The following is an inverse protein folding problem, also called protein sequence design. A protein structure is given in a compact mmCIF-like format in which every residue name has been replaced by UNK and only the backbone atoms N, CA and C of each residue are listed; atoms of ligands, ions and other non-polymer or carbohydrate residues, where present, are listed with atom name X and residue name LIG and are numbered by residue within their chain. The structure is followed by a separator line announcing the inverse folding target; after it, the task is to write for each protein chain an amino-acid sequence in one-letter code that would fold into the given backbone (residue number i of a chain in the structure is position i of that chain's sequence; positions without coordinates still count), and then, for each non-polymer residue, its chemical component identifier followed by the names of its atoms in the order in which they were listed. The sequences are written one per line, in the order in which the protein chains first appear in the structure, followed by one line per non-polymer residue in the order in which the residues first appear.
data_IF_005270967518
#
_entry.id   IF_005270967518
#
_cell.length_a   1.000
_cell.length_b   1.000
_cell.length_c   1.000
_cell.angle_alpha   90.00
_cell.angle_beta   90.00
_cell.angle_gamma   90.00
#
_symmetry.space_group_name_H-M   'P 1'
#
loop_
_entity.id
_entity.type
_entity.pdbx_description
1 polymer ?
#
# COMPACT_ATOMS: atom_id res chain seq x y z
N UNK A 1 -9.30 9.69 -39.15
CA UNK A 1 -10.34 9.93 -38.15
C UNK A 1 -10.67 9.09 -36.73
N UNK A 2 -9.84 7.17 -36.76
CA UNK A 2 -9.55 7.10 -35.21
C UNK A 2 -8.93 7.35 -34.69
N UNK A 3 -7.67 8.67 -34.54
CA UNK A 3 -7.02 9.27 -33.90
C UNK A 3 -7.98 10.35 -33.10
N UNK A 4 -8.79 10.92 -34.11
CA UNK A 4 -9.89 11.68 -33.04
C UNK A 4 -10.51 11.14 -32.19
N UNK A 5 -11.29 9.91 -32.53
CA UNK A 5 -12.24 9.34 -31.06
C UNK A 5 -11.32 9.15 -29.99
N UNK A 6 -10.18 8.46 -30.40
CA UNK A 6 -9.46 8.38 -28.73
C UNK A 6 -8.81 9.33 -28.42
N UNK A 7 -9.05 10.76 -29.16
CA UNK A 7 -8.86 11.87 -28.42
C UNK A 7 -10.32 12.31 -27.52
N UNK A 8 -11.27 12.27 -28.25
CA UNK A 8 -12.91 12.80 -27.10
C UNK A 8 -12.74 11.84 -26.69
N UNK A 9 -12.59 10.29 -26.20
CA UNK A 9 -12.81 9.35 -25.79
C UNK A 9 -12.10 9.67 -24.03
N UNK A 10 -10.93 10.10 -24.42
CA UNK A 10 -9.75 10.17 -23.61
C UNK A 10 -10.32 11.48 -22.47
N UNK A 11 -10.25 12.38 -23.67
CA UNK A 11 -10.66 13.68 -22.87
C UNK A 11 -12.34 13.63 -22.02
N UNK A 12 -13.17 12.44 -22.16
CA UNK A 12 -14.74 12.37 -21.62
C UNK A 12 -13.88 11.24 -20.46
N UNK A 13 -13.08 10.55 -20.51
CA UNK A 13 -12.47 9.90 -19.57
C UNK A 13 -12.36 10.59 -18.31
N UNK A 14 -10.73 11.85 -19.04
CA UNK A 14 -10.35 12.45 -17.83
C UNK A 14 -11.15 13.21 -17.20
N UNK A 15 -12.15 13.57 -17.56
CA UNK A 15 -13.35 14.98 -17.06
C UNK A 15 -13.55 13.64 -16.33
N UNK A 16 -14.80 12.34 -16.64
CA UNK A 16 -14.86 11.58 -15.50
C UNK A 16 -14.70 11.47 -14.27
N UNK A 17 -13.29 11.27 -14.65
CA UNK A 17 -12.18 10.57 -13.45
C UNK A 17 -11.15 12.00 -12.39
N UNK A 18 -11.22 12.90 -13.58
CA UNK A 18 -10.73 14.65 -12.50
C UNK A 18 -11.37 15.39 -12.35
N UNK A 19 -12.80 15.46 -12.86
CA UNK A 19 -13.65 16.59 -12.89
C UNK A 19 -13.18 17.50 -11.02
N UNK A 20 -13.24 16.43 -10.44
CA UNK A 20 -13.35 17.45 -9.27
C UNK A 20 -11.93 18.50 -8.78
N UNK A 21 -11.08 17.82 -9.30
CA UNK A 21 -9.60 18.08 -9.37
C UNK A 21 -9.59 19.46 -10.29
N UNK A 22 -9.33 19.24 -11.49
CA UNK A 22 -10.24 20.16 -12.51
C UNK A 22 -10.62 21.35 -12.03
N UNK A 23 -12.15 21.17 -11.58
CA UNK A 23 -12.67 22.34 -11.12
C UNK A 23 -12.39 22.97 -9.79
N UNK A 24 -11.18 22.62 -9.46
CA UNK A 24 -10.85 22.53 -8.02
C UNK A 24 -9.70 23.76 -8.05
N UNK A 25 -8.76 23.26 -9.47
CA UNK A 25 -7.91 24.27 -9.64
C UNK A 25 -8.29 25.07 -10.80
N UNK A 26 -9.42 24.76 -11.55
CA UNK A 26 -9.93 25.80 -12.28
C UNK A 26 -10.32 27.31 -11.63
N UNK A 27 -11.14 26.66 -10.61
CA UNK A 27 -11.39 27.71 -9.27
C UNK A 27 -10.16 28.63 -8.49
N UNK A 28 -8.95 28.03 -8.14
CA UNK A 28 -8.14 28.58 -7.80
C UNK A 28 -7.70 29.52 -8.64
N UNK A 29 -7.28 28.86 -10.30
CA UNK A 29 -6.57 30.15 -10.60
C UNK A 29 -7.43 31.19 -11.35
N UNK A 30 -8.88 31.21 -11.07
CA UNK A 30 -9.92 32.17 -11.23
C UNK A 30 -9.81 32.92 -10.18
N UNK A 31 -9.86 32.30 -8.54
CA UNK A 31 -9.30 33.39 -7.34
C UNK A 31 -8.58 34.12 -7.48
N UNK A 32 -7.32 33.26 -7.86
CA UNK A 32 -5.54 33.77 -7.97
C UNK A 32 -5.86 34.84 -9.31
N UNK A 33 -6.46 35.24 -10.08
CA UNK A 33 -6.71 36.16 -11.08
C UNK A 33 -7.55 37.42 -10.81
N UNK A 34 -8.70 37.07 -9.72
CA UNK A 34 -9.02 38.10 -9.06
C UNK A 34 -8.32 39.17 -8.36
N UNK A 35 -7.30 38.12 -7.58
CA UNK A 35 -6.41 38.85 -6.71
C UNK A 35 -5.50 39.77 -7.67
N UNK A 36 -5.13 39.15 -8.99
CA UNK A 36 -4.09 40.15 -9.37
C UNK A 36 -5.29 41.36 -10.03
N UNK A 37 -6.38 41.62 -10.19
CA UNK A 37 -6.76 42.56 -10.48
C UNK A 37 -7.37 43.13 -9.95
N UNK A 38 -7.71 42.63 -8.66
CA UNK A 38 -7.94 43.99 -7.64
C UNK A 38 -6.94 44.83 -6.77
N UNK A 39 -5.52 44.15 -7.22
CA UNK A 39 -4.27 44.72 -6.67
C UNK A 39 -3.94 45.59 -7.89
N UNK A 40 -4.11 45.16 -9.09
CA UNK A 40 -3.57 46.36 -10.10
C UNK A 40 -4.73 47.26 -10.64
N UNK A 41 -5.77 47.48 -9.39
CA UNK A 41 -6.59 48.80 -9.75
C UNK A 41 -6.30 49.65 -8.61
N UNK A 42 -5.76 48.53 -7.44
CA UNK A 42 -5.49 49.42 -5.98
C UNK A 42 -4.48 50.28 -6.53
N UNK A 43 -3.40 49.37 -7.56
CA UNK A 43 -1.86 50.41 -8.03
C UNK A 43 -2.13 51.41 -8.65
N UNK A 44 -3.59 51.01 -9.78
CA UNK A 44 -3.45 52.61 -10.58
C UNK A 44 -4.24 53.52 -10.01
N UNK A 45 -4.84 53.26 -8.78
CA UNK A 45 -5.66 54.26 -8.17
C UNK A 45 -4.63 54.78 -6.81
N UNK A 46 -3.66 54.38 -6.48
CA UNK A 46 -2.90 54.69 -5.81
C UNK A 46 -2.16 55.41 -6.87
N UNK A 47 -1.36 55.46 -8.17
CA UNK A 47 -0.53 55.99 -9.38
C UNK A 47 -1.26 57.44 -9.47
N UNK A 48 -2.57 56.89 -9.67
CA UNK A 48 -3.42 58.11 -9.97
C UNK A 48 -3.39 59.75 -9.44
N UNK A 49 -3.56 59.28 -7.65
CA UNK A 49 -3.56 59.99 -6.62
C UNK A 49 -2.20 60.70 -5.78
N UNK A 50 -1.12 60.08 -6.52
CA UNK A 50 0.20 60.28 -6.26
C UNK A 50 0.50 60.16 -4.80
N UNK A 51 -0.43 58.99 -4.10
CA UNK A 51 -0.79 58.76 -2.61
C UNK A 51 0.42 57.24 -2.99
N UNK A 52 1.77 56.95 -2.28
CA UNK A 52 2.43 56.26 -2.90
C UNK A 52 2.29 55.37 -1.29
N UNK A 53 2.51 56.14 0.31
CA UNK A 53 2.28 55.63 1.20
C UNK A 53 1.59 54.65 1.52
N UNK A 54 0.80 53.36 1.32
CA UNK A 54 0.33 52.05 1.44
C UNK A 54 0.64 50.94 0.07
N UNK A 55 1.19 51.76 -0.81
CA UNK A 55 2.26 50.69 -1.85
C UNK A 55 2.60 49.48 -1.78
N UNK A 56 3.43 49.46 -0.62
CA UNK A 56 4.20 48.45 0.14
C UNK A 56 3.33 47.28 0.85
N UNK A 57 2.85 48.14 1.26
CA UNK A 57 1.99 47.23 2.02
C UNK A 57 0.58 46.32 1.53
N UNK A 58 0.17 46.88 0.34
CA UNK A 58 -0.81 46.38 -0.70
C UNK A 58 0.02 45.16 -1.04
N UNK A 59 1.77 45.32 -1.81
CA UNK A 59 2.36 43.99 -2.37
C UNK A 59 2.32 42.70 -1.55
N UNK A 60 2.98 43.35 0.28
CA UNK A 60 2.08 42.13 1.35
C UNK A 60 0.88 41.30 1.54
N UNK A 61 -0.46 42.70 1.24
CA UNK A 61 -1.34 42.15 1.43
C UNK A 61 -1.67 41.00 0.40
N UNK A 62 -1.29 41.05 -1.15
CA UNK A 62 -1.37 40.29 -2.13
C UNK A 62 -1.00 38.71 -1.84
N UNK A 63 0.57 38.81 -1.31
CA UNK A 63 0.94 37.76 -0.85
C UNK A 63 0.56 36.72 -0.12
N UNK A 64 0.00 37.48 1.17
CA UNK A 64 -0.41 37.11 2.02
C UNK A 64 -2.32 36.78 1.56
N UNK A 65 -2.53 37.37 0.62
CA UNK A 65 -4.07 36.48 0.16
C UNK A 65 -3.71 35.40 -0.37
N UNK A 66 -2.26 35.58 -1.39
CA UNK A 66 -2.13 34.30 -2.61
C UNK A 66 -1.55 33.20 -1.57
N UNK A 67 -1.08 33.42 -0.62
CA UNK A 67 -0.85 32.41 0.45
C UNK A 67 -2.17 31.56 1.18
N UNK A 68 -2.90 32.42 1.77
CA UNK A 68 -4.16 32.22 2.14
C UNK A 68 -4.93 31.06 1.24
N UNK A 69 -4.88 31.68 0.06
CA UNK A 69 -6.15 30.84 -0.62
C UNK A 69 -5.32 29.73 -1.39
N UNK A 70 -3.86 29.74 -1.60
CA UNK A 70 -3.38 28.52 -1.68
C UNK A 70 -3.50 27.41 -0.78
N UNK A 71 -3.33 27.87 0.54
CA UNK A 71 -3.36 27.27 1.61
C UNK A 71 -4.90 26.76 2.12
N UNK A 72 -5.50 27.40 2.10
CA UNK A 72 -7.18 26.75 2.01
C UNK A 72 -7.31 25.91 1.08
N UNK A 73 -6.94 26.12 -0.29
CA UNK A 73 -7.04 25.04 -1.21
C UNK A 73 -6.36 23.32 -0.91
N UNK A 74 -4.69 23.26 -0.45
CA UNK A 74 -4.44 22.44 -0.47
C UNK A 74 -5.10 22.30 0.75
N UNK A 75 -5.50 23.04 1.72
CA UNK A 75 -5.92 22.34 3.48
C UNK A 75 -7.23 21.50 2.69
N UNK A 76 -8.11 21.90 1.95
CA UNK A 76 -9.39 21.21 1.54
C UNK A 76 -9.26 19.95 0.83
N UNK A 77 -8.13 20.16 0.03
CA UNK A 77 -7.99 19.08 -1.45
C UNK A 77 -7.37 18.04 -0.06
N UNK A 78 -6.64 18.33 0.63
CA UNK A 78 -5.94 17.07 1.48
C UNK A 78 -7.39 16.53 2.48
N UNK A 79 -8.01 17.21 3.15
CA UNK A 79 -9.12 17.01 3.86
C UNK A 79 -10.10 16.07 3.26
N UNK A 80 -10.83 16.10 1.81
CA UNK A 80 -11.96 16.16 0.98
C UNK A 80 -10.95 14.78 0.74
N UNK A 81 -9.82 13.98 0.15
CA UNK A 81 -9.54 12.79 -0.06
C UNK A 81 -8.84 12.01 1.09
N UNK A 82 -8.96 12.60 2.27
CA UNK A 82 -8.59 12.01 3.75
C UNK A 82 -10.31 11.18 4.23
N UNK A 83 -11.13 11.82 4.06
CA UNK A 83 -12.81 11.59 4.13
C UNK A 83 -12.87 10.14 3.73
N UNK A 84 -12.27 9.28 2.20
CA UNK A 84 -12.45 8.25 1.31
C UNK A 84 -11.84 6.91 2.23
N UNK A 85 -11.19 7.28 3.14
CA UNK A 85 -10.45 6.49 4.34
C UNK A 85 -11.48 6.73 5.39
N UNK A 86 -12.74 6.68 5.50
CA UNK A 86 -14.09 6.23 6.44
C UNK A 86 -13.41 5.03 6.29
N UNK A 87 -12.70 4.27 6.90
CA UNK A 87 -12.73 2.92 7.39
C UNK A 87 -13.98 2.46 7.72
N UNK A 88 -14.94 1.78 6.62
CA UNK A 88 -15.23 -0.03 6.52
C UNK A 88 -14.65 -0.51 7.65
N UNK A 89 -15.01 0.42 9.16
CA UNK A 89 -14.15 -0.72 10.64
C UNK A 89 -15.32 -2.05 10.21
N UNK A 90 -14.67 -2.72 9.75
CA UNK A 90 -15.70 -4.87 10.31
C UNK A 90 -16.64 -4.31 11.31
N UNK A 91 -17.70 -4.38 10.87
CA UNK A 91 -18.58 -4.25 12.05
C UNK A 91 -17.62 -5.11 12.91
N UNK A 92 -18.33 -4.66 14.56
CA UNK A 92 -18.20 -5.00 15.92
C UNK A 92 -18.18 -6.78 15.66
N UNK A 93 -19.55 -6.75 15.08
CA UNK A 93 -20.13 -8.65 14.91
C UNK A 93 -18.85 -8.88 13.59
N UNK A 94 -18.10 -8.68 12.90
CA UNK A 94 -17.08 -9.85 12.48
C UNK A 94 -15.87 -9.54 13.00
N UNK A 95 -15.40 -9.01 13.78
CA UNK A 95 -14.40 -8.82 14.47
C UNK A 95 -14.11 -10.33 15.69
N UNK A 96 -15.72 -10.02 15.93
CA UNK A 96 -16.09 -11.22 16.88
C UNK A 96 -16.30 -12.29 16.30
N UNK A 97 -16.74 -12.49 14.88
CA UNK A 97 -16.94 -13.46 14.49
C UNK A 97 -15.49 -14.44 14.19
N UNK A 98 -14.74 -13.83 13.35
CA UNK A 98 -12.80 -13.96 13.36
C UNK A 98 -12.41 -14.47 14.42
N UNK A 99 -12.72 -13.81 15.64
CA UNK A 99 -11.95 -13.91 17.21
C UNK A 99 -12.73 -15.28 17.38
N UNK A 100 -13.37 -15.40 16.75
CA UNK A 100 -14.62 -16.81 17.56
C UNK A 100 -14.13 -18.21 16.52
N UNK A 101 -13.85 -17.49 15.29
CA UNK A 101 -13.53 -18.68 14.75
C UNK A 101 -12.00 -19.78 15.35
N UNK A 102 -11.06 -18.20 15.61
CA UNK A 102 -9.86 -18.58 16.38
C UNK A 102 -9.77 -19.45 17.31
N UNK A 103 -10.63 -19.73 17.96
CA UNK A 103 -10.62 -20.29 19.07
C UNK A 103 -11.72 -21.57 18.74
N UNK A 104 -12.03 -21.65 17.93
CA UNK A 104 -12.85 -22.59 17.75
C UNK A 104 -11.94 -23.76 17.17
N UNK A 105 -10.53 -23.72 16.24
CA UNK A 105 -9.54 -23.70 15.68
C UNK A 105 -8.51 -24.51 16.58
N UNK A 106 -8.32 -23.83 17.17
CA UNK A 106 -7.42 -24.07 18.57
C UNK A 106 -8.00 -24.98 19.57
N UNK A 107 -9.49 -25.76 19.94
CA UNK A 107 -9.64 -26.69 20.77
C UNK A 107 -9.81 -28.02 19.79
N UNK A 108 -10.12 -27.71 18.36
CA UNK A 108 -10.28 -28.79 17.44
C UNK A 108 -8.52 -29.24 17.51
N UNK A 109 -7.94 -28.66 17.40
CA UNK A 109 -6.53 -28.89 17.01
C UNK A 109 -5.74 -29.52 18.80
N UNK A 110 -6.65 -29.28 19.73
CA UNK A 110 -6.24 -29.99 21.14
C UNK A 110 -6.56 -31.20 21.11
N UNK A 111 -8.28 -31.67 20.90
CA UNK A 111 -8.81 -32.74 20.80
C UNK A 111 -8.25 -33.72 19.50
N UNK A 112 -7.85 -32.94 18.41
CA UNK A 112 -7.28 -33.92 17.66
C UNK A 112 -5.63 -34.35 18.12
N UNK A 113 -5.01 -33.53 18.56
CA UNK A 113 -3.75 -34.02 19.21
C UNK A 113 -4.01 -34.73 20.07
N UNK A 114 -5.10 -34.89 21.09
CA UNK A 114 -5.44 -35.81 22.76
C UNK A 114 -5.74 -37.31 21.73
N UNK A 115 -6.31 -37.28 20.74
CA UNK A 115 -7.18 -38.30 19.64
C UNK A 115 -5.99 -39.31 18.95
N UNK A 116 -5.10 -38.42 18.63
CA UNK A 116 -3.68 -39.13 17.50
C UNK A 116 -2.55 -39.55 19.06
N UNK A 117 -2.84 -38.87 20.01
CA UNK A 117 -1.80 -39.78 20.77
C UNK A 117 -2.69 -40.96 22.04
N UNK A 118 -3.73 -40.84 22.02
CA UNK A 118 -4.40 -41.83 22.09
C UNK A 118 -4.73 -43.14 21.60
N UNK A 119 -3.70 -43.26 20.21
CA UNK A 119 -3.72 -44.20 19.66
C UNK A 119 -2.68 -45.40 20.08
N UNK A 120 -2.93 -46.63 20.48
CA UNK A 120 -1.80 -47.58 21.32
C UNK A 120 -1.22 -47.88 20.16
N UNK A 121 0.01 -47.81 20.18
CA UNK A 121 1.35 -48.24 19.73
C UNK A 121 1.31 -49.87 19.66
N UNK A 122 0.23 -50.16 19.33
CA UNK A 122 0.20 -52.35 19.84
C UNK A 122 -0.19 -52.74 18.78
N UNK A 123 0.03 -52.75 17.16
CA UNK A 123 0.04 -53.63 16.51
C UNK A 123 0.75 -53.23 14.99
N UNK A 124 2.41 -52.50 15.17
CA UNK A 124 3.08 -52.68 13.91
C UNK A 124 4.21 -53.41 14.37
N UNK A 125 4.61 -54.76 14.71
CA UNK A 125 5.99 -55.18 14.52
C UNK A 125 5.09 -56.83 14.33
N UNK A 126 5.31 -56.70 13.01
CA UNK A 126 5.73 -58.44 12.81
C UNK A 126 4.90 -58.58 11.40
N UNK A 127 5.47 -58.15 10.16
CA UNK A 127 5.23 -59.61 8.93
C UNK A 127 6.46 -58.74 7.86
N UNK A 128 7.34 -59.58 7.59
CA UNK A 128 8.06 -59.89 6.66
C UNK A 128 8.60 -58.66 5.29
N UNK A 129 9.89 -58.19 5.45
CA UNK A 129 10.50 -59.01 4.32
C UNK A 129 9.98 -59.24 3.15
N UNK A 130 10.19 -57.85 1.78
CA UNK A 130 11.41 -58.55 0.73
C UNK A 130 10.67 -57.84 -0.56
N UNK A 131 11.49 -57.26 -1.21
CA UNK A 131 11.85 -56.96 -2.18
C UNK A 131 12.17 -55.11 -2.53
N UNK A 132 13.63 -55.07 -2.54
CA UNK A 132 14.54 -55.12 -3.84
C UNK A 132 14.23 -53.82 -4.33
N UNK A 133 15.10 -52.60 -4.05
CA UNK A 133 16.48 -52.32 -5.18
C UNK A 133 16.53 -50.73 -5.97
N UNK A 134 16.43 -49.85 -5.91
CA UNK A 134 18.18 -49.70 -5.79
C UNK A 134 18.78 -48.05 -6.19
N UNK A 135 20.12 -48.50 -5.72
CA UNK A 135 21.33 -47.37 -6.08
C UNK A 135 20.81 -45.61 -6.46
N UNK A 136 22.02 -44.89 -5.94
CA UNK A 136 23.14 -44.44 -5.81
C UNK A 136 23.43 -43.31 -7.07
N UNK A 137 23.27 -42.16 -6.64
CA UNK A 137 24.73 -41.14 -6.56
C UNK A 137 24.91 -40.66 -8.02
N UNK A 138 24.67 -39.36 -8.19
CA UNK A 138 25.79 -38.69 -8.38
C UNK A 138 25.76 -37.23 -9.47
N UNK A 139 26.56 -36.32 -9.86
CA UNK A 139 27.78 -35.93 -9.11
C UNK A 139 27.90 -34.11 -9.53
N UNK A 140 28.46 -34.01 -8.72
CA UNK A 140 29.59 -32.23 -8.65
C UNK A 140 29.39 -31.10 -9.72
N UNK A 141 29.61 -29.90 -9.24
CA UNK A 141 30.55 -28.67 -10.28
C UNK A 141 30.38 -27.68 -8.38
N UNK A 142 31.42 -28.10 -7.65
CA UNK A 142 32.79 -27.82 -7.77
C UNK A 142 32.88 -25.96 -7.74
N UNK A 143 33.36 -26.04 -6.41
CA UNK A 143 33.62 -24.00 -6.19
C UNK A 143 34.16 -23.53 -4.61
N UNK A 144 35.43 -24.13 -4.60
CA UNK A 144 36.33 -23.99 -4.17
C UNK A 144 36.37 -23.87 -1.73
N UNK A 145 36.87 -23.78 -1.53
CA UNK A 145 37.45 -24.71 -0.44
C UNK A 145 37.83 -23.90 0.87
N UNK A 146 37.83 -24.17 2.12
CA UNK A 146 37.95 -23.44 3.35
C UNK A 146 37.00 -22.70 4.64
N UNK A 147 36.11 -23.25 5.37
CA UNK A 147 36.36 -23.11 6.45
C UNK A 147 35.87 -24.42 7.11
N UNK A 148 36.59 -24.99 8.26
CA UNK A 148 35.96 -25.93 8.87
C UNK A 148 35.47 -25.13 10.40
N UNK A 149 34.42 -24.62 10.05
CA UNK A 149 33.41 -24.08 11.24
C UNK A 149 32.04 -24.21 11.31
N UNK A 150 31.63 -24.70 11.61
CA UNK A 150 30.22 -24.88 12.03
C UNK A 150 29.29 -23.30 11.42
N UNK A 151 28.48 -23.69 9.99
CA UNK A 151 28.00 -22.34 9.66
C UNK A 151 27.15 -21.70 10.79
N UNK A 152 27.68 -20.46 11.69
CA UNK A 152 27.14 -20.48 12.36
C UNK A 152 25.38 -19.46 12.26
N UNK A 153 25.29 -19.77 11.37
CA UNK A 153 23.47 -19.02 10.51
C UNK A 153 22.37 -20.57 10.26
N UNK A 154 23.29 -21.88 10.47
CA UNK A 154 22.74 -23.02 10.09
C UNK A 154 21.43 -23.14 10.80
N UNK A 155 21.33 -22.32 11.70
CA UNK A 155 20.28 -22.73 12.73
C UNK A 155 19.31 -21.88 12.07
N UNK A 156 18.98 -20.99 12.08
CA UNK A 156 18.26 -20.23 11.28
C UNK A 156 17.75 -20.25 9.79
N UNK A 157 18.42 -20.41 9.20
CA UNK A 157 18.27 -20.95 7.46
C UNK A 157 16.98 -22.17 7.41
N UNK A 158 17.06 -22.84 8.22
CA UNK A 158 16.03 -23.86 8.44
C UNK A 158 14.70 -23.47 9.27
N UNK A 159 14.40 -22.41 9.89
CA UNK A 159 13.66 -21.44 10.54
C UNK A 159 12.39 -21.35 9.54
N UNK A 160 11.08 -21.82 9.75
CA UNK A 160 9.75 -21.83 9.29
C UNK A 160 9.66 -20.04 8.73
N UNK A 161 9.70 -19.53 10.35
CA UNK A 161 9.28 -17.97 10.35
C UNK A 161 9.67 -17.18 9.47
N UNK A 162 11.30 -17.65 9.04
CA UNK A 162 12.52 -17.05 8.12
C UNK A 162 11.87 -17.08 6.44
N UNK A 163 10.97 -17.88 5.97
CA UNK A 163 10.92 -18.58 4.91
C UNK A 163 10.59 -17.70 4.08
N UNK A 164 10.79 -17.27 3.06
CA UNK A 164 10.22 -16.24 2.26
C UNK A 164 9.38 -16.90 1.58
N UNK A 165 7.97 -15.86 0.79
CA UNK A 165 7.14 -16.27 -0.19
C UNK A 165 7.62 -16.59 -1.50
N UNK A 166 9.21 -16.63 -1.64
CA UNK A 166 9.40 -17.56 -2.99
C UNK A 166 9.95 -18.55 -2.94
N UNK A 167 10.53 -19.38 -1.50
CA UNK A 167 10.78 -20.50 -0.84
C UNK A 167 9.61 -21.33 -0.76
N UNK A 168 8.33 -21.12 -0.48
CA UNK A 168 6.93 -21.56 -0.64
C UNK A 168 6.79 -22.04 -1.91
N UNK A 169 7.16 -21.26 -3.14
CA UNK A 169 6.73 -21.28 -4.53
C UNK A 169 7.73 -22.62 -4.82
N UNK A 170 9.13 -22.84 -4.13
CA UNK A 170 10.04 -23.57 -4.97
C UNK A 170 9.93 -25.06 -4.55
N UNK A 171 9.42 -25.00 -3.07
CA UNK A 171 9.10 -25.94 -2.16
C UNK A 171 7.58 -26.72 -3.24
N UNK A 172 6.52 -26.30 -3.55
CA UNK A 172 5.55 -26.93 -4.33
C UNK A 172 5.39 -27.20 -5.44
N UNK A 173 6.51 -27.21 -6.16
CA UNK A 173 6.81 -27.76 -7.88
C UNK A 173 6.33 -29.28 -7.16
N UNK A 174 5.44 -29.91 -7.74
CA UNK A 174 5.13 -31.30 -8.16
C UNK A 174 6.04 -31.87 -9.07
N UNK A 175 7.17 -32.99 -8.68
CA UNK A 175 8.12 -33.37 -9.96
C UNK A 175 6.65 -33.71 -11.15
#
# INVERSE_FOLDING_TARGET
MMNQIFRITFVTFIYKRYKQTILSSALLLLLLWVIEKVHQDFVSYSQLNEDTGFLAVSFGLKWFAFACVTGLYTAWNLFFKRESFKKESLSKAERKKYGQLLNEEDELEDDLIAKMRAIPSSKVTAKKTAKVTQKESQTENKGDVEDTKPDPFAQIRDKETLKSKADFVLHKKPK
#
